data_IF_952145117814
#
_entry.id   IF_952145117814
#
_cell.length_a   1.000
_cell.length_b   1.000
_cell.length_c   1.000
_cell.angle_alpha   90.00
_cell.angle_beta   90.00
_cell.angle_gamma   90.00
#
_symmetry.space_group_name_H-M   'P 1'
#
loop_
_entity.id
_entity.type
_entity.pdbx_description
1 polymer ?
#
# COMPACT_ATOMS: atom_id res chain seq x y z
N UNK A 1 -44.95 -1.85 10.69
CA UNK A 1 -44.21 -1.30 9.82
C UNK A 1 -42.90 -1.72 10.30
N UNK A 2 -42.63 -2.54 9.39
CA UNK A 2 -40.94 -3.20 9.49
C UNK A 2 -39.93 -2.63 9.52
N UNK A 3 -39.12 -1.71 10.07
CA UNK A 3 -38.45 -0.72 9.72
C UNK A 3 -36.85 -1.52 8.70
N UNK A 4 -36.89 -1.10 7.55
CA UNK A 4 -35.61 -1.57 6.79
C UNK A 4 -34.25 -0.73 7.68
N UNK A 5 -33.71 -1.84 8.91
CA UNK A 5 -32.71 -1.00 9.03
C UNK A 5 -31.77 -0.73 7.52
N UNK A 6 -31.81 0.23 7.05
CA UNK A 6 -30.91 0.91 6.22
C UNK A 6 -29.31 0.20 6.85
N UNK A 7 -28.51 -0.44 6.08
CA UNK A 7 -26.97 -1.30 6.44
C UNK A 7 -26.31 -0.04 6.66
N UNK A 8 -26.48 0.70 8.04
CA UNK A 8 -25.36 1.19 8.73
C UNK A 8 -24.17 1.27 7.47
N UNK A 9 -23.87 2.53 7.10
CA UNK A 9 -22.29 2.59 6.70
C UNK A 9 -21.33 1.78 7.64
N UNK A 10 -21.24 0.54 7.41
CA UNK A 10 -20.01 0.26 7.90
C UNK A 10 -18.58 0.97 7.75
N UNK A 11 -18.09 1.42 8.30
CA UNK A 11 -17.07 2.58 7.83
C UNK A 11 -16.41 2.33 7.03
N UNK A 12 -16.32 3.20 5.61
CA UNK A 12 -15.60 2.70 4.98
C UNK A 12 -14.85 3.95 4.98
N UNK A 13 -13.75 2.86 4.80
CA UNK A 13 -12.03 3.52 4.93
C UNK A 13 -11.77 4.59 3.14
N UNK A 14 -11.22 5.67 3.40
CA UNK A 14 -10.34 5.53 2.27
C UNK A 14 -8.85 5.15 2.55
N UNK A 15 -8.58 4.43 0.94
CA UNK A 15 -7.37 3.74 1.14
C UNK A 15 -6.35 4.46 -0.13
N UNK A 16 -4.91 4.14 0.27
CA UNK A 16 -4.11 4.44 -0.87
C UNK A 16 -2.78 3.07 -0.53
N UNK A 17 -2.70 3.19 -2.56
CA UNK A 17 -1.93 2.01 -2.65
C UNK A 17 -0.66 2.69 -3.17
N UNK A 18 0.64 3.11 -2.31
CA UNK A 18 1.94 3.79 -3.39
C UNK A 18 2.51 2.93 -3.86
N UNK A 19 3.64 2.77 -4.50
CA UNK A 19 5.19 2.09 -5.03
C UNK A 19 5.71 3.43 -5.13
N UNK A 20 6.90 3.19 -4.61
CA UNK A 20 7.83 4.40 -4.39
C UNK A 20 9.31 4.18 -4.54
N UNK A 21 9.89 4.84 -5.58
CA UNK A 21 11.25 4.56 -6.05
C UNK A 21 12.45 5.01 -5.77
N UNK A 22 13.30 5.11 -5.26
CA UNK A 22 14.24 5.77 -4.76
C UNK A 22 15.41 6.90 -5.62
N UNK A 23 15.48 7.60 -5.56
CA UNK A 23 16.29 8.58 -7.05
C UNK A 23 17.68 8.22 -6.69
N UNK A 24 18.70 8.55 -7.81
CA UNK A 24 19.95 7.56 -7.74
C UNK A 24 20.56 9.04 -7.06
N UNK A 25 20.23 10.58 -6.45
CA UNK A 25 20.43 10.93 -6.10
C UNK A 25 20.71 10.84 -4.67
N UNK A 26 19.95 10.42 -4.07
CA UNK A 26 19.99 10.01 -2.57
C UNK A 26 21.55 9.00 -2.12
N UNK A 27 21.47 8.12 -3.33
CA UNK A 27 22.29 7.31 -3.59
C UNK A 27 24.00 8.02 -3.38
N UNK A 28 24.01 9.16 -3.80
CA UNK A 28 25.53 9.67 -4.12
C UNK A 28 26.01 10.54 -2.41
N UNK A 29 24.53 10.61 -1.80
CA UNK A 29 24.66 11.84 -0.76
C UNK A 29 25.80 11.18 0.55
N UNK A 30 26.38 12.14 1.44
CA UNK A 30 26.86 11.76 2.54
C UNK A 30 26.88 10.73 3.39
N UNK A 31 27.36 10.13 3.95
CA UNK A 31 26.86 8.88 4.58
C UNK A 31 25.84 9.51 6.21
N UNK A 32 26.78 10.78 6.91
CA UNK A 32 26.03 11.16 7.36
C UNK A 32 24.47 12.37 7.51
N UNK A 33 24.72 12.80 5.68
CA UNK A 33 23.23 13.06 5.27
C UNK A 33 22.32 12.28 5.12
N UNK A 34 22.95 11.43 4.73
CA UNK A 34 21.91 9.61 4.80
C UNK A 34 21.16 9.51 5.74
N UNK A 35 21.77 9.41 7.29
CA UNK A 35 21.44 9.63 8.63
C UNK A 35 20.17 10.46 9.02
N UNK A 36 20.54 11.93 8.80
CA UNK A 36 19.78 12.35 9.11
C UNK A 36 18.59 12.48 8.46
N UNK A 37 18.66 12.41 7.19
CA UNK A 37 17.45 12.12 5.96
C UNK A 37 16.07 11.07 6.24
N UNK A 38 17.20 10.20 6.74
CA UNK A 38 16.56 8.86 7.14
C UNK A 38 15.59 9.17 8.51
N UNK A 39 16.09 9.55 10.05
CA UNK A 39 15.43 9.79 10.74
C UNK A 39 14.36 10.88 10.59
N UNK A 40 14.03 11.94 10.09
CA UNK A 40 14.00 13.14 9.45
C UNK A 40 12.42 12.31 8.78
N UNK A 41 12.61 11.21 8.11
CA UNK A 41 11.57 10.65 7.15
C UNK A 41 10.80 9.79 8.30
N UNK A 42 11.72 9.31 9.22
CA UNK A 42 11.01 7.98 9.87
C UNK A 42 10.18 8.97 11.58
N UNK A 43 10.39 10.22 11.67
CA UNK A 43 9.76 10.96 12.54
C UNK A 43 8.72 11.55 11.47
N UNK A 44 8.49 11.97 10.61
CA UNK A 44 7.60 11.85 9.42
C UNK A 44 6.13 11.04 9.85
N UNK A 45 7.02 10.23 9.26
CA UNK A 45 6.15 8.88 9.25
C UNK A 45 5.22 8.73 10.39
N UNK A 46 6.21 8.37 11.79
CA UNK A 46 5.68 8.08 13.12
C UNK A 46 4.04 9.15 13.32
N UNK A 47 4.55 10.77 12.69
CA UNK A 47 3.38 11.78 12.97
C UNK A 47 2.18 11.55 12.18
N UNK A 48 2.49 10.88 10.76
CA UNK A 48 1.73 10.60 9.70
C UNK A 48 0.38 9.66 10.53
N UNK A 49 1.17 8.19 10.97
CA UNK A 49 0.95 7.20 11.90
C UNK A 49 -0.44 7.52 12.35
N UNK A 50 -0.46 8.62 13.25
CA UNK A 50 -0.90 9.35 14.15
C UNK A 50 -2.62 9.43 13.78
N UNK A 51 -3.03 9.43 12.53
CA UNK A 51 -4.53 9.48 12.17
C UNK A 51 -4.59 8.75 10.68
N UNK A 52 -3.53 7.76 10.28
CA UNK A 52 -3.90 6.98 9.01
C UNK A 52 -2.66 5.64 9.75
N UNK A 53 -3.79 4.74 9.09
CA UNK A 53 -2.98 2.93 9.69
C UNK A 53 -2.53 2.80 8.40
N UNK A 54 -0.94 1.90 8.54
CA UNK A 54 -0.02 2.42 7.78
C UNK A 54 0.67 0.59 7.43
N UNK A 55 0.70 -0.34 6.42
CA UNK A 55 1.60 -1.09 6.39
C UNK A 55 2.17 -0.59 5.12
N UNK A 56 3.66 -1.38 5.80
CA UNK A 56 5.13 -1.05 4.79
C UNK A 56 5.44 -2.24 4.12
N UNK A 57 6.10 -2.27 2.91
CA UNK A 57 6.78 -3.28 2.35
C UNK A 57 8.06 -3.11 1.63
N UNK A 58 8.99 -3.91 1.72
CA UNK A 58 10.42 -4.11 0.86
C UNK A 58 9.58 -4.67 -0.40
N UNK A 59 10.17 -3.81 -1.43
CA UNK A 59 10.46 -4.25 -2.86
C UNK A 59 11.54 -4.55 -3.99
N UNK A 60 12.99 -3.72 -2.99
CA UNK A 60 13.89 -4.00 -4.16
C UNK A 60 14.25 -5.73 -4.30
N UNK A 61 14.94 -5.65 -5.38
CA UNK A 61 14.82 -6.77 -5.93
C UNK A 61 13.54 -7.64 -6.24
N UNK A 62 12.34 -7.66 -6.16
CA UNK A 62 11.52 -7.99 -5.94
C UNK A 62 10.03 -7.04 -7.48
N UNK A 63 10.45 -6.16 -7.12
CA UNK A 63 9.85 -5.79 -8.47
C UNK A 63 10.70 -4.16 -9.10
N UNK A 64 10.87 -4.35 -10.14
CA UNK A 64 11.40 -3.57 -11.29
C UNK A 64 11.37 -2.69 -11.20
N UNK A 65 12.05 -1.19 -10.75
CA UNK A 65 11.34 0.24 -10.81
C UNK A 65 10.83 0.80 -9.13
N UNK A 66 10.09 -0.10 -8.27
CA UNK A 66 10.00 0.67 -7.26
C UNK A 66 11.12 -0.52 -5.94
N UNK A 67 11.06 0.28 -4.91
CA UNK A 67 11.68 -0.10 -3.91
C UNK A 67 11.27 -0.27 -2.57
N UNK A 68 9.45 0.54 -2.10
CA UNK A 68 8.77 0.92 -1.07
C UNK A 68 7.39 0.34 -1.56
N UNK A 69 6.55 -0.18 -1.06
CA UNK A 69 5.11 -0.38 -1.36
C UNK A 69 4.54 0.08 0.30
N UNK A 70 3.76 1.14 -0.06
CA UNK A 70 2.96 1.78 1.38
C UNK A 70 1.21 1.42 1.29
N UNK A 71 1.24 0.92 2.10
CA UNK A 71 -0.57 0.30 1.79
C UNK A 71 -0.96 1.39 3.68
N UNK A 72 -1.79 2.64 3.12
CA UNK A 72 -2.18 3.29 4.33
C UNK A 72 -3.96 3.62 3.98
N UNK A 73 -4.87 3.47 5.42
CA UNK A 73 -6.60 3.34 4.94
C UNK A 73 -6.30 4.55 6.62
N UNK A 74 -7.61 4.84 6.34
CA UNK A 74 -8.55 6.45 7.34
C UNK A 74 -9.94 6.75 6.78
N UNK A 75 -10.62 7.31 7.68
CA UNK A 75 -11.94 7.71 7.54
C UNK A 75 -12.14 8.22 6.78
N UNK A 76 -10.91 9.40 6.71
CA UNK A 76 -10.76 11.01 5.96
C UNK A 76 -9.57 11.03 5.27
N UNK A 77 -10.02 11.50 3.64
CA UNK A 77 -9.38 11.53 2.89
C UNK A 77 -8.63 12.79 3.09
N UNK A 78 -8.45 13.86 3.80
CA UNK A 78 -7.42 14.78 4.40
C UNK A 78 -6.09 14.18 5.13
N UNK A 79 -6.88 13.04 6.07
CA UNK A 79 -5.80 12.55 6.58
C UNK A 79 -4.77 11.97 6.00
N UNK A 80 -5.04 11.08 4.44
CA UNK A 80 -4.48 10.55 4.05
C UNK A 80 -3.48 11.39 3.18
N UNK A 81 -3.89 12.62 2.66
CA UNK A 81 -3.24 13.75 1.97
C UNK A 81 -2.19 14.17 2.88
N UNK A 82 -2.56 14.71 3.64
CA UNK A 82 -1.82 15.62 5.05
C UNK A 82 -0.27 14.37 5.44
N UNK A 83 -0.64 12.85 5.65
CA UNK A 83 0.31 12.09 6.06
C UNK A 83 1.13 11.82 4.59
N UNK A 84 0.64 11.81 3.43
CA UNK A 84 1.28 11.68 2.34
C UNK A 84 2.35 13.17 1.99
N UNK A 85 2.03 14.31 2.11
CA UNK A 85 2.57 15.19 1.93
C UNK A 85 3.69 15.57 3.16
N UNK A 86 3.47 15.18 4.18
CA UNK A 86 4.61 15.35 5.81
C UNK A 86 5.63 14.29 5.23
N UNK A 87 5.81 13.48 4.54
CA UNK A 87 5.77 12.16 4.87
C UNK A 87 7.21 12.34 3.59
N UNK A 88 6.61 13.17 2.22
CA UNK A 88 7.10 13.47 1.09
C UNK A 88 7.95 14.50 1.26
N UNK A 89 7.09 15.57 1.49
CA UNK A 89 8.65 16.88 2.03
C UNK A 89 9.80 16.62 3.32
N UNK A 90 10.01 15.19 3.61
CA UNK A 90 10.61 15.25 5.06
C UNK A 90 11.97 14.40 4.35
N UNK A 91 12.96 14.70 4.26
CA UNK A 91 14.35 13.88 4.45
C UNK A 91 14.09 12.95 3.19
N UNK A 92 14.77 11.78 3.27
CA UNK A 92 14.41 10.67 2.02
C UNK A 92 13.22 11.06 1.45
N UNK A 93 12.20 11.24 1.96
CA UNK A 93 10.98 11.54 1.05
C UNK A 93 11.04 12.35 0.16
N UNK A 94 11.95 13.38 -0.26
CA UNK A 94 12.42 14.13 -0.82
C UNK A 94 12.57 13.35 -1.45
N UNK A 95 13.56 12.37 -2.12
CA UNK A 95 14.18 11.59 -2.92
C UNK A 95 13.28 10.25 -3.29
N UNK A 96 12.49 10.03 -2.52
CA UNK A 96 11.35 9.21 -2.92
C UNK A 96 10.86 9.31 -3.91
N UNK A 97 10.20 9.08 -5.70
CA UNK A 97 9.56 9.51 -6.36
C UNK A 97 8.26 7.82 -6.46
N UNK A 98 7.01 8.54 -6.48
CA UNK A 98 6.01 7.87 -6.31
C UNK A 98 6.23 7.54 -8.16
N UNK A 99 5.87 5.97 -8.05
CA UNK A 99 6.29 5.22 -9.53
C UNK A 99 4.75 3.81 -9.64
N UNK A 100 3.56 4.11 -9.02
CA UNK A 100 2.34 4.13 -8.82
C UNK A 100 1.78 4.65 -7.77
N UNK A 101 0.04 5.42 -8.08
CA UNK A 101 -0.45 5.28 -7.06
C UNK A 101 -2.07 4.83 -6.97
N UNK A 102 -2.80 4.48 -6.60
CA UNK A 102 -4.02 3.58 -6.24
C UNK A 102 -4.66 4.94 -5.03
N UNK A 103 -5.85 5.07 -5.54
CA UNK A 103 -6.51 5.72 -4.60
C UNK A 103 -8.15 4.57 -4.72
N UNK A 104 -8.46 4.60 -3.01
CA UNK A 104 -10.43 4.38 -3.44
C UNK A 104 -10.77 4.25 -2.10
N UNK A 105 -11.53 3.37 -2.02
CA UNK A 105 -12.06 3.31 -0.71
C UNK A 105 -12.42 1.57 -0.26
N UNK A 106 -12.13 1.05 0.42
CA UNK A 106 -12.06 -0.12 1.30
C UNK A 106 -13.32 -0.45 2.41
N UNK A 107 -13.53 -1.73 2.96
CA UNK A 107 -14.21 -2.09 4.03
C UNK A 107 -14.01 -2.13 5.41
N UNK A 108 -12.20 -2.88 4.83
CA UNK A 108 -11.25 -3.10 6.20
C UNK A 108 -10.08 -3.19 5.55
N UNK A 109 -8.73 -2.37 6.29
CA UNK A 109 -7.74 -2.56 6.22
C UNK A 109 -7.24 -3.91 6.74
N UNK A 110 -6.33 -4.46 5.22
CA UNK A 110 -5.95 -6.10 5.86
C UNK A 110 -5.10 -5.86 6.80
N UNK A 111 -5.81 -7.16 8.56
CA UNK A 111 -4.79 -6.96 9.03
C UNK A 111 -3.60 -7.99 9.22
N UNK A 112 -2.51 -7.62 9.71
CA UNK A 112 -1.03 -8.95 9.58
C UNK A 112 -1.55 -10.19 9.05
N UNK A 113 -1.63 -10.80 7.69
CA UNK A 113 -1.72 -11.87 7.58
C UNK A 113 -0.83 -12.56 7.35
N UNK A 114 0.21 -12.34 7.36
CA UNK A 114 1.53 -12.74 6.82
C UNK A 114 2.73 -12.19 6.51
N UNK A 115 3.92 -12.92 5.98
CA UNK A 115 5.41 -11.87 5.24
C UNK A 115 5.03 -11.48 3.80
N UNK A 116 3.87 -12.11 3.13
CA UNK A 116 4.12 -11.20 1.50
C UNK A 116 2.87 -10.54 1.74
N UNK A 117 3.10 -9.22 0.67
CA UNK A 117 1.74 -8.67 0.09
C UNK A 117 1.84 -8.75 -1.77
N UNK A 118 0.48 -9.55 -2.46
CA UNK A 118 0.84 -8.91 -3.24
C UNK A 118 -0.69 -7.94 -3.87
N UNK A 119 0.02 -6.83 -4.37
CA UNK A 119 -0.85 -5.83 -5.41
C UNK A 119 -1.32 -6.43 -6.61
N UNK A 120 -2.69 -6.15 -6.50
CA UNK A 120 -3.27 -6.65 -7.83
C UNK A 120 -4.11 -5.96 -9.04
N UNK A 121 -3.89 -4.99 -9.41
CA UNK A 121 -5.22 -3.95 -10.24
C UNK A 121 -5.82 -5.28 -11.44
N UNK A 122 -7.15 -4.48 -11.09
CA UNK A 122 -7.90 -5.55 -11.83
C UNK A 122 -9.45 -4.59 -12.84
N UNK A 123 -9.55 -4.88 -13.71
CA UNK A 123 -10.82 -4.02 -14.17
C UNK A 123 -12.31 -4.36 -13.33
N UNK A 124 -12.35 -5.85 -12.96
CA UNK A 124 -13.75 -5.73 -11.97
C UNK A 124 -13.57 -6.71 -10.54
N UNK A 125 -14.42 -6.54 -10.04
CA UNK A 125 -14.52 -6.89 -8.42
C UNK A 125 -14.36 -8.17 -8.34
N UNK A 126 -12.98 -8.35 -7.78
CA UNK A 126 -13.30 -10.32 -7.48
C UNK A 126 -14.07 -10.67 -6.99
N UNK A 127 -14.67 -12.15 -6.96
CA UNK A 127 -15.32 -12.90 -6.02
C UNK A 127 -14.78 -13.48 -5.08
N UNK A 128 -15.25 -13.53 -4.06
CA UNK A 128 -14.52 -14.05 -2.51
C UNK A 128 -13.65 -15.17 -2.36
N UNK A 129 -14.72 -16.12 -3.62
CA UNK A 129 -13.85 -17.24 -3.58
C UNK A 129 -12.66 -16.97 -4.39
N UNK A 130 -12.07 -16.05 -5.06
CA UNK A 130 -10.60 -15.84 -5.88
C UNK A 130 -9.92 -16.04 -4.51
N UNK A 131 -10.17 -15.57 -3.48
CA UNK A 131 -9.02 -15.50 -2.12
C UNK A 131 -8.45 -17.07 -2.07
N UNK A 132 -6.92 -17.33 -2.09
CA UNK A 132 -6.11 -18.08 -1.92
C UNK A 132 -6.45 -18.78 -0.36
N UNK A 133 -6.47 -20.22 -0.08
CA UNK A 133 -6.63 -20.25 1.18
C UNK A 133 -5.09 -20.50 1.73
N UNK A 134 -4.88 -18.87 3.09
CA UNK A 134 -4.14 -18.84 3.92
C UNK A 134 -3.80 -17.56 3.52
N UNK A 135 -4.73 -16.86 2.49
CA UNK A 135 -4.56 -15.35 2.39
C UNK A 135 -5.32 -14.22 2.88
N UNK A 136 -5.36 -13.13 3.23
CA UNK A 136 -6.28 -12.10 3.52
C UNK A 136 -6.26 -11.24 2.15
N UNK A 137 -7.37 -10.92 2.04
CA UNK A 137 -7.55 -9.69 1.07
C UNK A 137 -8.11 -8.46 1.38
N UNK A 138 -7.33 -7.60 1.19
CA UNK A 138 -8.63 -6.03 1.18
C UNK A 138 -8.64 -5.56 -0.42
N UNK A 139 -9.96 -5.19 -0.45
CA UNK A 139 -10.30 -4.80 -2.25
C UNK A 139 -10.56 -3.06 -2.38
N UNK A 140 -9.74 -2.87 -2.77
CA UNK A 140 -9.59 -0.92 -2.90
C UNK A 140 -10.92 -0.79 -4.29
N UNK A 141 -11.60 -0.19 -3.91
CA UNK A 141 -13.13 -0.14 -4.94
C UNK A 141 -12.37 1.33 -5.58
N UNK A 142 -11.36 1.61 -6.30
CA UNK A 142 -11.14 2.69 -7.02
C UNK A 142 -11.95 3.68 -8.18
N UNK A 143 -13.42 3.38 -8.22
CA UNK A 143 -14.00 3.44 -9.12
C UNK A 143 -14.30 5.13 -8.44
N UNK A 144 -14.25 5.97 -9.53
CA UNK A 144 -14.64 7.56 -9.42
C UNK A 144 -13.23 8.50 -8.13
N UNK A 145 -12.57 7.31 -7.94
CA UNK A 145 -11.32 8.49 -7.19
C UNK A 145 -9.98 8.09 -7.65
N UNK A 146 -9.71 6.94 -8.60
CA UNK A 146 -8.45 6.75 -9.10
C UNK A 146 -8.61 6.14 -10.70
N UNK A 147 -7.36 5.37 -11.49
CA UNK A 147 -6.92 5.07 -12.68
C UNK A 147 -7.66 3.87 -12.91
N UNK A 148 -7.17 3.11 -11.80
CA UNK A 148 -7.61 1.46 -11.76
C UNK A 148 -8.86 1.66 -10.75
N UNK A 149 -9.91 0.96 -11.57
CA UNK A 149 -11.51 0.54 -10.65
C UNK A 149 -11.47 -0.58 -9.96
N UNK A 150 -10.33 -1.85 -9.48
CA UNK A 150 -10.43 -2.10 -8.51
C UNK A 150 -8.64 -2.40 -8.44
N UNK A 151 -8.29 -2.42 -7.00
CA UNK A 151 -7.11 -3.02 -6.55
C UNK A 151 -7.10 -4.12 -5.19
N UNK A 152 -6.66 -5.23 -5.51
CA UNK A 152 -6.73 -6.16 -4.54
C UNK A 152 -5.12 -6.45 -3.89
N UNK A 153 -4.97 -6.27 -3.04
CA UNK A 153 -3.99 -6.32 -2.02
C UNK A 153 -4.24 -7.46 -1.13
N UNK A 154 -3.60 -8.46 -1.05
CA UNK A 154 -3.70 -10.00 -1.01
C UNK A 154 -2.26 -9.98 0.16
N UNK A 155 -2.61 -10.63 1.50
CA UNK A 155 -1.27 -10.69 2.66
C UNK A 155 -1.53 -11.98 2.86
N UNK A 156 -0.02 -12.66 2.97
CA UNK A 156 -0.19 -14.40 3.37
C UNK A 156 1.50 -14.74 3.40
N UNK A 157 1.70 -15.78 3.39
CA UNK A 157 2.79 -16.53 3.68
C UNK A 157 3.43 -17.24 2.39
N UNK A 158 2.50 -17.08 1.50
CA UNK A 158 2.93 -18.32 0.56
C UNK A 158 3.08 -16.88 -0.86
N UNK A 159 4.41 -16.72 -1.23
CA UNK A 159 4.64 -15.89 -2.38
C UNK A 159 3.78 -16.31 -3.80
N UNK A 160 3.47 -17.30 -3.87
CA UNK A 160 2.59 -18.02 -5.03
C UNK A 160 1.15 -17.02 -5.46
N UNK A 161 0.41 -16.82 -4.14
CA UNK A 161 -0.79 -16.08 -3.93
C UNK A 161 -1.48 -15.52 -4.89
N UNK A 162 -0.55 -14.61 -5.29
CA UNK A 162 -0.82 -13.86 -7.02
C UNK A 162 -1.50 -14.52 -7.93
N UNK A 163 -0.29 -15.45 -8.40
CA UNK A 163 -0.42 -16.56 -9.53
C UNK A 163 -2.21 -17.22 -9.17
N UNK A 164 -2.06 -17.89 -8.22
CA UNK A 164 -3.15 -18.58 -7.45
C UNK A 164 -4.54 -17.99 -7.80
N UNK A 165 -4.47 -16.62 -7.33
CA UNK A 165 -5.76 -15.80 -7.20
C UNK A 165 -6.18 -15.13 -8.70
N UNK A 166 -4.98 -15.01 -9.66
CA UNK A 166 -5.16 -15.16 -11.28
C UNK A 166 -5.41 -16.38 -11.84
N UNK A 167 -5.49 -17.35 -11.39
CA UNK A 167 -5.75 -18.60 -12.34
C UNK A 167 -6.82 -18.80 -12.23
N UNK A 168 -8.26 -18.07 -11.32
CA UNK A 168 -9.38 -18.62 -11.46
C UNK A 168 -9.85 -17.66 -12.46
N UNK A 169 -8.95 -16.94 -13.57
CA UNK A 169 -9.76 -16.58 -14.41
C UNK A 169 -9.58 -14.84 -14.81
N UNK A 170 -9.05 -13.93 -13.71
CA UNK A 170 -9.02 -12.92 -13.00
C UNK A 170 -8.06 -12.67 -14.21
N UNK A 171 -8.22 -11.24 -14.74
CA UNK A 171 -6.90 -10.43 -15.70
C UNK A 171 -6.65 -9.32 -14.72
N UNK A 172 -5.50 -9.03 -14.49
CA UNK A 172 -4.46 -7.87 -14.28
C UNK A 172 -4.27 -6.70 -15.11
N UNK A 173 -5.34 -5.62 -15.17
CA UNK A 173 -5.13 -4.42 -16.14
C UNK A 173 -3.84 -4.02 -15.89
N UNK A 174 -2.60 -3.84 -14.98
CA UNK A 174 -1.19 -3.13 -14.77
C UNK A 174 -0.18 -4.43 -13.89
N UNK A 175 0.63 -3.91 -13.85
CA UNK A 175 2.04 -4.68 -13.04
C UNK A 175 1.25 -5.12 -11.61
N UNK A 176 1.41 -6.67 -11.18
CA UNK A 176 1.90 -7.22 -10.09
C UNK A 176 2.47 -7.13 -9.42
N UNK A 177 2.46 -6.46 -8.28
CA UNK A 177 3.53 -5.97 -7.42
C UNK A 177 3.74 -7.24 -6.02
N UNK A 178 4.53 -7.65 -6.14
CA UNK A 178 5.17 -8.38 -4.82
C UNK A 178 6.02 -8.03 -3.73
N UNK A 179 5.29 -7.75 -2.81
CA UNK A 179 6.67 -7.36 -1.66
C UNK A 179 6.75 -8.03 -0.23
N UNK A 180 7.65 -8.08 0.29
CA UNK A 180 8.37 -8.11 1.56
C UNK A 180 7.68 -7.53 2.85
N UNK A 181 6.62 -7.89 3.71
CA UNK A 181 6.59 -7.30 4.45
C UNK A 181 7.52 -6.98 5.72
N UNK A 182 8.08 -5.16 5.99
CA UNK A 182 8.89 -4.65 6.87
C UNK A 182 8.56 -3.79 7.77
N UNK A 183 9.00 -3.28 9.10
CA UNK A 183 9.29 -2.74 9.63
C UNK A 183 9.46 -1.69 8.76
N UNK A 184 8.69 0.46 8.73
CA UNK A 184 9.47 0.95 7.94
C UNK A 184 11.02 1.37 8.44
N UNK A 185 11.42 1.58 9.42
CA UNK A 185 12.23 1.24 10.21
C UNK A 185 13.60 0.61 8.88
N UNK A 186 13.29 -0.67 8.77
CA UNK A 186 14.32 -1.46 8.03
C UNK A 186 14.20 -1.37 6.94
N UNK A 187 12.97 -1.39 6.21
CA UNK A 187 13.06 -0.84 4.97
C UNK A 187 14.08 0.25 4.65
N UNK A 188 14.09 1.52 5.59
CA UNK A 188 14.75 2.73 4.99
C UNK A 188 16.22 2.59 5.53
N UNK A 189 16.87 1.45 6.07
CA UNK A 189 17.69 1.34 6.67
C UNK A 189 18.76 0.56 5.63
N UNK A 190 18.42 -0.05 5.08
CA UNK A 190 18.62 -0.90 3.82
C UNK A 190 18.43 0.13 2.50
N UNK A 191 17.73 1.04 2.32
CA UNK A 191 17.90 1.95 0.78
C UNK A 191 19.52 3.05 0.86
#
# INVERSE_FOLDING_TARGET
MTGTRATSAEETLFASVQTLRIEPGYRSMLANEKVSAREDYLRAFDRGAEHVRTGAYALSGLAHGSDILVLRATHRIEDLHAATSLVSEAGLGRHLTPTSVTLGTMAEMPGPAGRFAVVVPLADAPPASAVPAGARMALIDGRGLGAVPFTAVLEGDDPLMGRRFLAGGLKAVGPVVLGLRAEVRDIVDHL
#
